data_IF_910040860433
#
_entry.id   IF_910040860433
#
_cell.length_a   1.000
_cell.length_b   1.000
_cell.length_c   1.000
_cell.angle_alpha   90.00
_cell.angle_beta   90.00
_cell.angle_gamma   90.00
#
_symmetry.space_group_name_H-M   'P 1'
#
loop_
_entity.id
_entity.type
_entity.pdbx_description
1 polymer ?
#
# COMPACT_ATOMS: atom_id res chain seq x y z
N UNK A 1 -2.21 -4.84 12.88
CA UNK A 1 -1.31 -4.94 11.69
C UNK A 1 -0.28 -4.91 11.66
N UNK A 2 1.09 -5.59 11.25
CA UNK A 2 2.42 -5.10 11.51
C UNK A 2 2.53 -3.78 10.81
N UNK A 3 2.04 -3.69 9.89
CA UNK A 3 2.05 -2.36 8.48
C UNK A 3 1.83 -1.56 9.32
N UNK A 4 0.31 -1.09 9.86
CA UNK A 4 0.46 0.17 10.46
C UNK A 4 0.67 -0.08 12.04
N UNK A 5 1.50 -0.91 13.04
CA UNK A 5 2.45 -0.92 13.84
C UNK A 5 3.33 -0.10 13.35
N UNK A 6 4.27 -0.09 12.07
CA UNK A 6 5.30 0.21 11.23
C UNK A 6 5.27 1.63 11.02
N UNK A 7 4.37 1.43 10.44
CA UNK A 7 3.77 3.50 10.08
C UNK A 7 3.76 3.87 11.39
N UNK A 8 2.80 3.28 12.71
CA UNK A 8 2.59 4.71 13.32
C UNK A 8 3.93 4.40 14.04
N UNK A 9 4.76 3.72 14.34
CA UNK A 9 5.82 4.05 15.62
C UNK A 9 7.52 4.57 14.80
N UNK A 10 7.33 4.67 13.06
CA UNK A 10 8.17 5.97 12.28
C UNK A 10 7.53 7.01 12.54
N UNK A 11 6.33 7.23 13.01
CA UNK A 11 5.54 8.85 13.25
C UNK A 11 4.94 8.99 11.56
N UNK A 12 4.52 8.47 11.02
CA UNK A 12 3.88 9.06 9.62
C UNK A 12 2.40 8.67 9.27
N UNK A 13 2.16 9.61 9.23
CA UNK A 13 0.45 9.79 9.12
C UNK A 13 -0.14 8.99 8.17
N UNK A 14 -0.86 7.95 8.18
CA UNK A 14 -1.21 7.12 7.39
C UNK A 14 -3.29 7.26 7.61
N UNK A 15 -3.98 6.76 6.71
CA UNK A 15 -5.61 6.23 6.92
C UNK A 15 -5.39 5.04 6.50
N UNK A 16 -6.19 3.76 7.36
CA UNK A 16 -6.47 2.74 7.24
C UNK A 16 -7.81 2.43 6.22
N UNK A 17 -7.49 1.42 5.40
CA UNK A 17 -9.31 1.12 4.34
C UNK A 17 -9.13 2.58 4.20
N UNK A 18 -8.67 3.34 3.28
CA UNK A 18 -8.61 4.56 2.95
C UNK A 18 -10.03 4.18 1.43
N UNK A 19 -11.09 4.87 0.84
CA UNK A 19 -11.60 4.66 -0.53
C UNK A 19 -10.64 5.20 -1.47
N UNK A 20 -10.53 5.10 -2.56
CA UNK A 20 -10.15 5.99 -3.54
C UNK A 20 -11.20 7.09 -3.82
N UNK A 21 -10.80 7.97 -4.37
CA UNK A 21 -11.55 9.13 -4.92
C UNK A 21 -11.82 8.87 -6.47
N UNK A 22 -12.66 7.87 -6.74
CA UNK A 22 -12.77 7.15 -8.14
C UNK A 22 -14.60 6.86 -7.71
N UNK A 23 -15.29 6.40 -8.60
CA UNK A 23 -16.63 6.51 -8.51
C UNK A 23 -16.78 5.17 -8.33
N UNK A 24 -15.60 4.32 -8.74
CA UNK A 24 -15.99 2.60 -8.16
C UNK A 24 -15.35 2.69 -6.75
N UNK A 25 -15.76 1.33 -5.91
CA UNK A 25 -16.07 1.39 -4.70
C UNK A 25 -14.71 0.40 -4.48
N UNK A 26 -13.67 1.11 -4.45
CA UNK A 26 -12.32 0.59 -4.03
C UNK A 26 -11.78 1.38 -2.98
N UNK A 27 -11.11 0.19 -2.19
CA UNK A 27 -10.52 0.71 -1.06
C UNK A 27 -9.14 0.26 -0.99
N UNK A 28 -8.06 0.87 -0.54
CA UNK A 28 -6.87 0.52 -0.48
C UNK A 28 -6.79 -0.01 1.36
N UNK A 29 -5.55 -0.56 1.48
CA UNK A 29 -5.33 -0.92 3.04
C UNK A 29 -4.90 0.26 3.68
N UNK A 30 -3.67 1.03 3.25
CA UNK A 30 -3.77 2.65 3.68
C UNK A 30 -3.12 3.62 2.79
N UNK A 31 -3.43 4.52 3.20
CA UNK A 31 -3.01 5.70 2.53
C UNK A 31 -1.85 6.44 3.22
N UNK A 32 -1.09 7.04 2.76
CA UNK A 32 -0.05 7.96 3.23
C UNK A 32 -0.22 9.27 2.39
N UNK A 33 -0.70 10.44 3.16
CA UNK A 33 -1.00 11.89 2.54
C UNK A 33 0.08 12.29 2.18
N UNK A 34 0.98 12.51 3.06
CA UNK A 34 2.56 13.05 2.51
C UNK A 34 3.41 12.73 1.28
N UNK A 35 3.21 11.55 0.93
CA UNK A 35 3.23 11.16 -0.11
C UNK A 35 2.49 10.66 -1.17
N UNK A 36 0.92 10.92 -1.20
CA UNK A 36 0.17 11.14 -2.22
C UNK A 36 0.10 9.27 -2.21
N UNK A 37 0.60 8.52 -1.64
CA UNK A 37 0.76 7.14 -2.16
C UNK A 37 -0.02 6.36 -1.31
N UNK A 38 -0.44 4.96 -1.99
CA UNK A 38 -1.33 4.42 -1.69
C UNK A 38 -0.74 2.79 -1.38
N UNK A 39 -0.86 2.02 0.27
CA UNK A 39 -0.01 0.67 0.10
C UNK A 39 -0.68 -0.10 0.10
N UNK A 40 -0.65 -1.29 -0.85
CA UNK A 40 -1.67 -2.29 -0.33
C UNK A 40 -0.72 -3.47 -0.09
N UNK A 41 -1.71 -5.10 1.07
CA UNK A 41 -0.74 -5.81 1.00
C UNK A 41 -1.25 -7.02 0.10
N UNK A 42 -0.59 -7.50 -0.39
CA UNK A 42 -0.92 -8.96 -1.24
C UNK A 42 -1.14 -9.95 -0.78
N UNK A 43 -1.36 -10.73 0.25
CA UNK A 43 -1.37 -12.13 0.87
C UNK A 43 -1.48 -13.46 0.17
N UNK A 44 -2.27 -13.30 -0.53
CA UNK A 44 -3.05 -14.39 -1.06
C UNK A 44 -2.52 -14.87 -2.44
N UNK A 45 -1.05 -15.36 -2.77
CA UNK A 45 -0.79 -15.58 -3.77
C UNK A 45 -1.25 -16.58 -4.85
N UNK A 46 -1.53 -17.52 -4.10
CA UNK A 46 -2.00 -18.95 -5.13
C UNK A 46 -3.50 -19.32 -5.22
N UNK A 47 -4.51 -17.89 -5.08
CA UNK A 47 -5.96 -18.14 -4.86
C UNK A 47 -6.14 -17.32 -6.42
N UNK A 48 -6.91 -17.99 -7.06
CA UNK A 48 -7.15 -17.66 -8.60
C UNK A 48 -8.23 -16.83 -8.70
N UNK A 49 -8.50 -16.62 -7.90
CA UNK A 49 -9.74 -15.32 -7.67
C UNK A 49 -9.15 -14.25 -7.07
N UNK A 50 -8.60 -14.34 -6.21
CA UNK A 50 -7.60 -13.23 -5.52
C UNK A 50 -6.56 -12.70 -6.26
N UNK A 51 -5.63 -13.67 -6.96
CA UNK A 51 -5.33 -12.72 -8.45
C UNK A 51 -6.07 -11.98 -9.32
N UNK A 52 -7.17 -12.22 -9.45
CA UNK A 52 -8.20 -11.71 -10.41
C UNK A 52 -8.19 -10.52 -9.76
N UNK A 53 -8.95 -10.58 -8.78
CA UNK A 53 -9.14 -9.25 -7.62
C UNK A 53 -8.07 -8.21 -7.66
N UNK A 54 -6.58 -8.57 -7.67
CA UNK A 54 -5.72 -8.05 -7.42
C UNK A 54 -4.93 -7.48 -8.96
N UNK A 55 -5.32 -8.31 -9.98
CA UNK A 55 -5.08 -7.47 -10.87
C UNK A 55 -5.73 -6.31 -11.29
N UNK A 56 -7.21 -6.52 -11.03
CA UNK A 56 -8.14 -5.62 -11.57
C UNK A 56 -8.17 -4.24 -10.79
N UNK A 57 -7.56 -4.31 -9.15
CA UNK A 57 -7.31 -3.60 -9.09
C UNK A 57 -5.87 -2.47 -8.96
N UNK A 58 -5.07 -3.41 -9.34
CA UNK A 58 -3.83 -2.95 -9.85
C UNK A 58 -3.77 -1.86 -10.83
N UNK A 59 -4.84 -2.52 -12.05
CA UNK A 59 -5.02 -1.87 -13.18
C UNK A 59 -5.97 -0.63 -13.22
N UNK A 60 -6.98 -0.47 -11.94
CA UNK A 60 -7.54 0.65 -11.58
C UNK A 60 -6.30 1.71 -11.00
N UNK A 61 -5.22 1.82 -10.43
CA UNK A 61 -4.42 2.34 -9.82
C UNK A 61 -3.46 2.50 -10.71
N UNK A 62 -3.38 2.26 -12.00
CA UNK A 62 -2.30 2.52 -13.10
C UNK A 62 -3.20 3.64 -14.07
N UNK A 63 -4.37 3.12 -14.18
CA UNK A 63 -5.48 3.88 -14.81
C UNK A 63 -5.76 5.40 -14.40
N UNK A 64 -5.89 5.76 -13.02
CA UNK A 64 -5.59 6.49 -12.38
C UNK A 64 -4.61 7.01 -12.16
N UNK A 65 -3.57 6.91 -12.46
CA UNK A 65 -2.09 7.56 -12.44
C UNK A 65 -1.58 7.67 -10.68
N UNK A 66 -2.52 6.72 -9.95
CA UNK A 66 -2.09 6.60 -8.20
C UNK A 66 -0.73 6.34 -8.26
N UNK A 67 -0.01 6.80 -7.34
CA UNK A 67 0.99 6.28 -6.78
C UNK A 67 0.63 4.98 -5.74
N UNK A 68 1.84 4.08 -5.55
CA UNK A 68 1.18 2.15 -5.06
C UNK A 68 2.59 2.03 -4.82
N UNK A 69 2.72 1.21 -3.51
CA UNK A 69 3.41 0.66 -2.78
C UNK A 69 2.67 -1.13 -3.05
N UNK A 70 3.06 -1.79 -2.85
CA UNK A 70 3.16 -2.91 -3.01
C UNK A 70 3.51 -3.65 -2.25
N UNK A 71 3.27 -4.64 -1.09
CA UNK A 71 4.14 -5.55 0.23
C UNK A 71 3.16 -6.81 -0.53
N UNK A 72 4.45 -8.02 -0.15
CA UNK A 72 3.76 -9.60 -0.04
C UNK A 72 4.39 -9.55 1.24
N UNK A 73 4.14 -11.17 2.00
CA UNK A 73 4.84 -11.40 2.88
C UNK A 73 6.37 -11.21 2.89
N UNK A 74 7.47 -11.81 2.19
CA UNK A 74 8.78 -11.08 2.28
C UNK A 74 8.72 -9.84 2.35
N UNK A 75 7.88 -8.64 2.11
CA UNK A 75 8.54 -7.30 2.72
C UNK A 75 8.12 -6.79 3.95
N UNK A 76 6.63 -7.63 4.31
CA UNK A 76 5.94 -7.54 6.00
C UNK A 76 7.12 -8.36 6.75
N UNK A 77 7.78 -9.36 6.60
CA UNK A 77 8.76 -9.85 7.79
C UNK A 77 9.79 -8.81 7.43
N UNK A 78 10.52 -8.01 6.96
CA UNK A 78 11.33 -7.58 6.78
C UNK A 78 10.97 -5.94 6.29
N UNK A 79 9.86 -5.08 6.98
CA UNK A 79 9.50 -3.95 6.95
C UNK A 79 10.80 -2.90 6.68
N UNK A 80 11.46 -2.74 8.03
CA UNK A 80 12.53 -1.82 8.11
C UNK A 80 14.03 -2.07 7.21
N UNK A 81 13.92 -2.79 6.19
CA UNK A 81 14.73 -3.05 5.28
C UNK A 81 13.85 -2.57 3.74
N UNK A 82 12.45 -3.10 3.88
CA UNK A 82 12.29 -2.30 2.35
C UNK A 82 11.08 -0.92 2.38
N UNK A 83 10.47 -0.52 3.70
CA UNK A 83 9.57 0.13 3.55
C UNK A 83 10.27 1.22 3.21
N UNK A 84 11.02 1.51 4.09
CA UNK A 84 11.77 3.33 4.12
C UNK A 84 12.21 3.51 2.61
N UNK A 85 12.59 2.37 2.10
CA UNK A 85 13.18 3.17 0.29
C UNK A 85 12.14 3.09 -0.20
N UNK A 86 11.17 2.14 0.00
CA UNK A 86 9.99 2.19 -1.49
C UNK A 86 9.01 3.69 -0.78
N UNK A 87 9.03 4.26 0.49
CA UNK A 87 8.68 5.47 0.95
C UNK A 87 9.49 6.53 0.54
N UNK A 88 10.89 6.72 0.56
CA UNK A 88 11.37 7.52 0.23
C UNK A 88 11.41 7.87 -1.22
N UNK A 89 11.20 7.15 -2.24
CA UNK A 89 10.76 7.18 -3.69
C UNK A 89 9.28 8.41 -4.00
N UNK A 90 8.69 8.42 -2.92
CA UNK A 90 7.75 9.31 -2.82
C UNK A 90 7.56 10.16 -1.91
N UNK A 91 9.11 10.47 -1.72
CA UNK A 91 9.21 11.80 -0.99
C UNK A 91 8.74 11.62 0.64
N UNK A 92 8.69 10.53 1.42
CA UNK A 92 8.38 10.40 2.67
C UNK A 92 9.69 9.52 3.16
N UNK A 93 9.96 10.29 4.59
CA UNK A 93 11.09 10.24 5.15
C UNK A 93 10.48 9.27 6.36
N UNK A 94 10.99 8.34 6.77
CA UNK A 94 10.91 7.38 7.89
C UNK A 94 11.51 7.83 8.79
N UNK A 95 11.59 7.70 10.24
CA UNK A 95 11.86 7.89 11.10
C UNK A 95 12.18 6.79 12.16
#
# INVERSE_FOLDING_TARGET
MLIDNWLYMAEIVHAYERKLPIEEDVYSDFYIPTGKVYVEYWGYENDVKYLARKQKKIEIYKKYGFNLIELCDKEVQNLDDYLPRLLLKYGVQAY
#
